data_IF_456128159400
#
_entry.id   IF_456128159400
#
_cell.length_a   1.000
_cell.length_b   1.000
_cell.length_c   1.000
_cell.angle_alpha   90.00
_cell.angle_beta   90.00
_cell.angle_gamma   90.00
#
_symmetry.space_group_name_H-M   'P 1'
#
loop_
_entity.id
_entity.type
_entity.pdbx_description
1 polymer ?
#
# COMPACT_ATOMS: atom_id res chain seq x y z
N UNK A 1 -31.44 10.15 -8.69
CA UNK A 1 -29.71 10.43 -8.73
C UNK A 1 -29.23 9.78 -10.27
N UNK A 2 -27.79 10.21 -10.53
CA UNK A 2 -27.44 9.29 -11.85
C UNK A 2 -26.27 8.41 -11.59
N UNK A 3 -26.16 7.43 -11.58
CA UNK A 3 -25.25 6.47 -11.00
C UNK A 3 -23.94 6.65 -12.46
N UNK A 4 -23.00 6.93 -11.60
CA UNK A 4 -21.75 7.07 -12.36
C UNK A 4 -20.48 6.03 -12.41
N UNK A 5 -21.19 4.63 -11.39
CA UNK A 5 -20.10 4.00 -10.93
C UNK A 5 -20.68 2.43 -11.82
N UNK A 6 -20.14 1.60 -11.80
CA UNK A 6 -20.52 -0.04 -11.91
C UNK A 6 -19.45 -0.93 -11.58
N UNK A 7 -19.66 -2.04 -11.25
CA UNK A 7 -19.18 -3.38 -10.78
C UNK A 7 -18.52 -3.40 -12.74
N UNK A 8 -17.59 -4.01 -12.77
CA UNK A 8 -17.13 -4.61 -14.92
C UNK A 8 -17.29 -5.99 -14.59
N UNK A 9 -17.06 -7.08 -15.54
CA UNK A 9 -17.30 -8.13 -15.59
C UNK A 9 -15.88 -9.20 -15.00
N UNK A 10 -15.01 -8.21 -14.38
CA UNK A 10 -14.01 -8.67 -13.54
C UNK A 10 -14.05 -8.28 -11.79
N UNK A 11 -15.53 -8.00 -11.59
CA UNK A 11 -16.17 -7.46 -10.29
C UNK A 11 -15.28 -6.23 -10.25
N UNK A 12 -14.62 -5.15 -10.72
CA UNK A 12 -13.66 -4.24 -10.39
C UNK A 12 -14.64 -2.64 -10.81
N UNK A 13 -14.29 -1.98 -9.81
CA UNK A 13 -15.24 -0.66 -9.87
C UNK A 13 -14.63 0.01 -10.81
N UNK A 14 -15.52 0.54 -12.17
CA UNK A 14 -15.09 1.23 -13.17
C UNK A 14 -16.49 2.16 -13.17
N UNK A 15 -15.66 3.48 -13.40
CA UNK A 15 -16.29 4.36 -14.07
C UNK A 15 -17.06 4.37 -15.39
N UNK A 16 -18.14 5.72 -15.81
CA UNK A 16 -18.78 5.83 -16.46
C UNK A 16 -17.89 6.05 -17.64
N UNK A 17 -16.70 6.89 -17.68
CA UNK A 17 -16.01 7.29 -18.25
C UNK A 17 -15.38 5.94 -19.39
N UNK A 18 -14.97 5.57 -18.32
CA UNK A 18 -14.25 4.04 -18.83
C UNK A 18 -15.11 3.08 -19.73
N UNK A 19 -16.00 2.71 -19.25
CA UNK A 19 -17.02 1.76 -19.78
C UNK A 19 -17.21 2.14 -21.33
N UNK A 20 -17.34 0.66 -21.65
CA UNK A 20 -17.87 0.57 -23.40
C UNK A 20 -19.37 1.55 -23.26
N UNK A 21 -19.73 1.50 -24.76
CA UNK A 21 -21.35 1.87 -24.76
C UNK A 21 -22.22 0.65 -24.77
N UNK A 22 -22.87 1.18 -24.00
CA UNK A 22 -24.66 0.36 -23.70
C UNK A 22 -24.15 -1.04 -23.09
N UNK A 23 -24.85 -2.27 -23.68
CA UNK A 23 -24.86 -3.17 -22.95
C UNK A 23 -23.41 -4.34 -23.16
N UNK A 24 -22.63 -3.54 -24.03
CA UNK A 24 -21.17 -3.82 -24.27
C UNK A 24 -20.47 -3.84 -22.90
N UNK A 25 -20.66 -2.87 -22.35
CA UNK A 25 -19.64 -3.07 -20.76
C UNK A 25 -19.70 -4.09 -20.06
N UNK A 26 -20.68 -4.71 -20.31
CA UNK A 26 -20.95 -5.95 -19.28
C UNK A 26 -20.70 -5.85 -17.80
N UNK A 27 -21.37 -4.70 -17.10
CA UNK A 27 -21.43 -4.16 -15.67
C UNK A 27 -22.43 -4.58 -15.46
N UNK A 28 -22.14 -4.14 -13.80
CA UNK A 28 -23.62 -4.61 -12.82
C UNK A 28 -23.71 -3.32 -11.81
N UNK A 29 -25.02 -3.42 -11.40
CA UNK A 29 -24.94 -2.13 -10.40
C UNK A 29 -24.43 -2.43 -9.10
N UNK A 30 -23.68 -2.12 -8.38
CA UNK A 30 -22.76 -2.42 -6.71
C UNK A 30 -23.80 -2.47 -5.80
N UNK A 31 -25.26 -1.41 -5.84
CA UNK A 31 -26.11 -1.80 -4.88
C UNK A 31 -27.19 -2.73 -4.89
N UNK A 32 -27.46 -3.48 -6.33
CA UNK A 32 -27.90 -4.68 -6.30
C UNK A 32 -28.29 -5.47 -7.31
N UNK A 33 -26.71 -5.79 -7.42
CA UNK A 33 -26.75 -7.24 -8.57
C UNK A 33 -26.67 -7.18 -9.76
N UNK A 34 -28.22 -6.22 -10.57
CA UNK A 34 -28.44 -6.17 -11.37
C UNK A 34 -27.64 -5.25 -12.75
N UNK A 35 -27.25 -6.15 -14.35
CA UNK A 35 -26.85 -5.65 -15.08
C UNK A 35 -27.43 -4.12 -15.40
N UNK A 36 -26.23 -3.34 -15.84
CA UNK A 36 -26.46 -1.94 -16.27
C UNK A 36 -25.98 -1.70 -17.54
N UNK A 37 -27.00 -0.80 -18.18
CA UNK A 37 -26.58 -0.39 -19.91
C UNK A 37 -25.35 0.96 -19.39
N UNK A 38 -24.41 1.39 -20.19
CA UNK A 38 -23.59 2.74 -20.15
C UNK A 38 -24.08 3.50 -21.54
N UNK A 39 -25.04 4.53 -20.81
CA UNK A 39 -25.42 5.23 -21.43
C UNK A 39 -24.88 6.52 -21.43
N UNK A 40 -24.05 6.73 -23.12
CA UNK A 40 -23.48 7.73 -23.25
C UNK A 40 -23.74 8.39 -24.82
N UNK A 41 -23.77 9.50 -24.94
CA UNK A 41 -24.79 10.43 -25.68
C UNK A 41 -24.09 11.95 -26.03
N UNK A 42 -24.21 12.78 -26.59
CA UNK A 42 -23.47 14.25 -26.82
C UNK A 42 -24.77 14.93 -26.15
N UNK A 43 -25.66 14.73 -25.88
CA UNK A 43 -26.67 15.34 -25.16
C UNK A 43 -27.03 15.46 -23.52
N UNK A 44 -27.30 14.03 -23.18
CA UNK A 44 -27.14 13.79 -21.71
C UNK A 44 -25.90 13.71 -21.07
N UNK A 45 -25.12 14.12 -20.00
CA UNK A 45 -24.17 13.54 -19.39
C UNK A 45 -23.62 11.77 -19.39
N UNK A 46 -22.98 10.71 -19.59
CA UNK A 46 -22.76 9.92 -18.97
C UNK A 46 -23.28 8.85 -17.58
N UNK A 47 -24.25 8.25 -18.07
CA UNK A 47 -24.29 7.44 -16.47
C UNK A 47 -24.74 6.10 -17.05
N UNK A 48 -24.63 5.30 -15.93
CA UNK A 48 -25.04 3.28 -16.14
C UNK A 48 -26.75 3.74 -15.66
N UNK A 49 -27.65 2.95 -16.12
CA UNK A 49 -28.82 2.91 -16.20
C UNK A 49 -29.37 1.29 -16.15
N UNK A 50 -30.21 1.27 -14.96
CA UNK A 50 -30.68 -0.38 -15.33
C UNK A 50 -31.32 -0.84 -16.07
N UNK A 51 -30.81 -2.20 -16.52
CA UNK A 51 -31.46 -2.81 -17.78
C UNK A 51 -33.04 -2.84 -17.85
N UNK A 52 -33.18 -2.74 -16.74
CA UNK A 52 -35.06 -3.27 -16.12
C UNK A 52 -35.10 -1.57 -16.54
N UNK A 53 -35.20 -0.47 -16.77
CA UNK A 53 -35.08 0.98 -16.26
C UNK A 53 -35.72 1.15 -15.07
N UNK A 54 -35.72 0.45 -14.07
CA UNK A 54 -35.88 0.91 -12.78
C UNK A 54 -35.65 1.87 -12.29
N UNK A 55 -35.96 3.02 -11.27
CA UNK A 55 -35.09 3.91 -10.90
C UNK A 55 -33.53 3.19 -10.28
N UNK A 56 -32.59 4.52 -10.34
CA UNK A 56 -31.13 4.43 -9.85
C UNK A 56 -31.02 3.85 -8.67
N UNK A 57 -30.43 3.25 -8.19
CA UNK A 57 -30.04 3.03 -6.74
C UNK A 57 -29.17 4.40 -6.19
N UNK A 58 -29.31 3.97 -5.14
CA UNK A 58 -28.63 4.87 -3.88
C UNK A 58 -27.35 4.07 -3.82
N UNK A 59 -26.71 4.56 -4.35
CA UNK A 59 -25.37 3.88 -3.28
C UNK A 59 -24.70 4.73 -2.16
N UNK A 60 -24.24 4.58 -0.87
CA UNK A 60 -23.49 5.21 -0.16
C UNK A 60 -22.03 5.85 -0.74
N UNK A 61 -21.41 7.08 -0.39
CA UNK A 61 -20.48 6.81 -1.01
C UNK A 61 -19.58 6.29 0.31
N UNK A 62 -19.76 6.13 1.21
CA UNK A 62 -19.35 5.22 2.47
C UNK A 62 -18.98 3.94 1.52
N UNK A 63 -20.24 3.25 1.32
CA UNK A 63 -20.08 1.61 0.73
C UNK A 63 -18.69 1.67 -0.26
N UNK A 64 -18.92 2.80 -1.23
CA UNK A 64 -18.37 3.08 -2.21
C UNK A 64 -16.70 2.91 -2.13
N UNK A 65 -16.55 3.83 -1.08
CA UNK A 65 -15.21 3.61 -0.53
C UNK A 65 -14.22 2.56 0.13
N UNK A 66 -15.45 1.59 1.01
CA UNK A 66 -14.94 1.01 1.10
C UNK A 66 -14.81 -0.69 0.32
N UNK A 67 -15.82 -0.45 -0.62
CA UNK A 67 -15.50 -1.34 -1.69
C UNK A 67 -14.36 -1.44 -2.76
N UNK A 68 -13.93 0.41 -2.62
CA UNK A 68 -12.67 0.58 -3.81
C UNK A 68 -11.21 0.40 -2.94
N UNK A 69 -11.34 0.45 -1.68
CA UNK A 69 -9.98 0.26 -0.36
C UNK A 69 -9.86 -1.19 -0.85
N UNK A 70 -10.84 -2.10 -0.25
CA UNK A 70 -10.68 -3.12 -0.54
C UNK A 70 -10.36 -3.84 -1.71
N UNK A 71 -10.49 -3.47 -2.55
CA UNK A 71 -10.17 -4.07 -3.67
C UNK A 71 -8.84 -3.80 -4.55
N UNK A 72 -8.16 -2.23 -3.91
CA UNK A 72 -6.72 -1.79 -4.41
C UNK A 72 -6.04 -2.49 -3.38
N UNK A 73 -6.24 -2.96 -2.47
CA UNK A 73 -4.75 -3.55 -1.31
C UNK A 73 -5.32 -4.99 -1.78
N UNK A 74 -6.64 -5.44 -2.03
CA UNK A 74 -6.31 -7.12 -2.99
C UNK A 74 -5.70 -7.03 -4.30
N UNK A 75 -5.74 -5.91 -5.24
CA UNK A 75 -4.95 -5.66 -6.46
C UNK A 75 -3.20 -5.79 -6.01
N UNK A 76 -2.75 -4.44 -5.24
CA UNK A 76 -1.68 -3.92 -4.98
C UNK A 76 -1.05 -5.09 -4.11
N UNK A 77 -1.41 -6.03 -3.05
CA UNK A 77 -0.66 -7.24 -2.46
C UNK A 77 0.29 -6.19 -1.76
N UNK A 78 0.14 -5.06 -1.17
CA UNK A 78 0.74 -4.37 -0.40
C UNK A 78 0.23 -3.06 0.08
N UNK A 79 0.97 -2.40 1.06
CA UNK A 79 0.35 -0.87 1.33
C UNK A 79 1.98 -0.64 2.08
N UNK A 80 1.50 0.77 1.63
CA UNK A 80 2.89 1.72 2.81
C UNK A 80 1.92 2.15 4.37
N UNK A 81 2.75 1.49 4.96
CA UNK A 81 2.52 1.53 6.44
C UNK A 81 3.28 2.44 7.44
N UNK A 82 2.81 3.26 8.28
CA UNK A 82 3.98 4.16 9.07
C UNK A 82 4.52 3.17 10.04
N UNK A 83 5.86 3.74 10.52
CA UNK A 83 6.57 2.62 11.88
C UNK A 83 6.08 1.79 12.85
N UNK A 84 6.33 0.60 13.02
CA UNK A 84 6.29 -0.09 14.06
C UNK A 84 6.05 0.71 15.50
N UNK A 85 5.07 0.22 16.11
CA UNK A 85 5.09 1.15 17.29
C UNK A 85 6.49 0.68 18.38
N UNK A 86 7.49 1.83 18.51
CA UNK A 86 8.29 1.54 19.41
C UNK A 86 9.92 0.85 18.58
N UNK A 87 9.51 1.01 17.42
CA UNK A 87 10.99 1.42 16.56
C UNK A 87 10.62 2.65 16.37
N UNK A 88 12.16 3.20 16.64
CA UNK A 88 12.66 4.75 16.34
C UNK A 88 13.53 4.34 14.70
N UNK A 89 12.51 4.94 13.73
CA UNK A 89 13.82 5.11 12.26
C UNK A 89 14.32 6.18 12.36
N UNK A 90 15.75 5.72 11.64
CA UNK A 90 16.78 6.82 12.00
C UNK A 90 16.89 7.47 10.17
N UNK A 91 15.67 7.92 9.91
CA UNK A 91 15.04 8.65 8.78
C UNK A 91 14.35 9.41 9.34
N UNK A 92 14.16 10.55 8.28
CA UNK A 92 13.01 11.50 8.68
C UNK A 92 11.44 11.06 7.90
N UNK A 93 11.38 10.21 6.99
CA UNK A 93 10.31 9.60 6.37
C UNK A 93 10.64 8.25 7.57
N UNK A 94 9.21 8.00 7.68
CA UNK A 94 9.18 7.02 9.11
C UNK A 94 7.99 5.56 8.55
N UNK A 95 7.86 6.26 7.39
CA UNK A 95 6.79 4.81 6.54
C UNK A 95 7.35 3.94 5.83
N UNK A 96 7.01 2.68 5.92
CA UNK A 96 7.33 1.85 4.77
C UNK A 96 6.61 1.14 4.11
N UNK A 97 6.80 0.60 2.95
CA UNK A 97 6.05 -0.30 2.03
C UNK A 97 6.30 -1.75 2.45
N UNK A 98 4.61 -2.53 2.82
CA UNK A 98 4.73 -3.96 3.35
C UNK A 98 4.12 -4.50 2.19
N UNK A 99 4.89 -5.56 2.00
CA UNK A 99 4.54 -6.80 0.52
C UNK A 99 3.58 -7.47 1.55
N UNK A 100 2.59 -8.01 1.15
CA UNK A 100 2.02 -9.09 1.06
C UNK A 100 1.88 -10.85 -0.17
N UNK A 101 1.76 -11.88 0.74
CA UNK A 101 1.92 -12.79 -0.19
C UNK A 101 0.47 -13.11 -0.88
N UNK A 102 -0.79 -12.46 0.44
CA UNK A 102 -1.82 -12.77 -0.53
C UNK A 102 -2.39 -11.81 0.69
N UNK A 103 -3.88 -11.29 0.03
CA UNK A 103 -4.93 -10.33 0.48
C UNK A 103 -5.89 -11.04 0.90
N UNK A 104 -7.07 -11.93 1.52
CA UNK A 104 -8.11 -12.36 1.48
C UNK A 104 -9.26 -11.33 1.98
N UNK A 105 -10.47 -11.36 1.87
CA UNK A 105 -11.55 -10.27 2.27
C UNK A 105 -12.17 -11.22 2.96
N UNK A 106 -12.75 -10.31 4.42
CA UNK A 106 -13.61 -10.60 5.15
C UNK A 106 -13.66 -12.34 5.71
N UNK A 107 -12.43 -12.52 6.09
CA UNK A 107 -12.35 -13.62 6.64
C UNK A 107 -12.65 -13.74 8.14
N UNK A 108 -13.42 -14.90 8.67
CA UNK A 108 -14.19 -14.69 9.84
C UNK A 108 -12.63 -15.33 11.29
N UNK A 109 -12.91 -14.53 11.82
CA UNK A 109 -12.26 -14.74 13.22
C UNK A 109 -12.13 -14.82 14.48
N UNK A 110 -11.39 -15.99 15.27
CA UNK A 110 -11.74 -16.06 16.23
C UNK A 110 -12.74 -14.28 16.87
N UNK A 111 -14.15 -14.43 17.27
CA UNK A 111 -14.69 -13.34 18.06
C UNK A 111 -14.63 -11.90 16.97
N UNK A 112 -14.16 -11.79 16.01
CA UNK A 112 -14.70 -10.34 15.18
C UNK A 112 -14.54 -10.77 13.45
N UNK A 113 -14.94 -10.19 12.67
CA UNK A 113 -14.15 -10.23 11.57
C UNK A 113 -13.61 -9.13 10.70
N UNK A 114 -12.10 -9.31 10.04
CA UNK A 114 -11.50 -7.84 10.04
C UNK A 114 -11.98 -7.87 8.22
N UNK A 115 -11.33 -6.44 7.46
CA UNK A 115 -11.81 -6.43 6.43
C UNK A 115 -10.94 -6.92 5.42
N UNK A 116 -9.78 -6.78 5.96
CA UNK A 116 -8.92 -7.63 5.01
C UNK A 116 -7.98 -8.38 6.12
N UNK A 117 -7.33 -9.89 5.50
CA UNK A 117 -6.17 -10.35 6.21
C UNK A 117 -5.41 -10.39 5.43
N UNK A 118 -3.93 -10.05 5.37
CA UNK A 118 -3.16 -10.09 4.84
C UNK A 118 -1.58 -10.74 5.13
N UNK A 119 -1.38 -11.86 4.69
CA UNK A 119 -0.35 -13.08 4.87
C UNK A 119 1.12 -12.15 4.51
N UNK A 120 1.96 -12.15 5.08
CA UNK A 120 3.02 -11.51 5.32
C UNK A 120 4.31 -13.17 4.83
N UNK A 121 5.52 -12.55 4.40
CA UNK A 121 6.61 -13.28 4.05
C UNK A 121 7.34 -14.42 4.50
N UNK A 122 7.07 -13.23 6.29
CA UNK A 122 7.68 -14.29 7.47
C UNK A 122 6.90 -15.00 8.21
N UNK A 123 5.61 -15.62 7.90
CA UNK A 123 4.50 -16.14 7.99
C UNK A 123 3.67 -15.67 9.02
N UNK A 124 3.54 -14.39 8.97
CA UNK A 124 3.02 -13.89 9.86
C UNK A 124 1.51 -13.05 9.25
N UNK A 125 0.93 -12.56 9.79
CA UNK A 125 -0.71 -12.44 9.39
C UNK A 125 -0.47 -10.28 10.07
N UNK A 126 -1.08 -9.69 9.56
CA UNK A 126 -1.69 -8.13 9.18
C UNK A 126 -3.44 -8.09 8.93
N UNK A 127 -3.50 -7.60 10.05
CA UNK A 127 -5.39 -7.30 9.53
C UNK A 127 -5.25 -6.07 9.18
N UNK A 128 -6.06 -5.37 8.43
CA UNK A 128 -6.75 -4.34 7.96
C UNK A 128 -7.70 -4.07 8.19
N UNK A 129 -8.20 -2.87 9.05
CA UNK A 129 -9.64 -2.71 8.80
C UNK A 129 -9.84 -1.06 8.10
N UNK A 130 -10.88 -0.82 6.94
CA UNK A 130 -11.38 0.11 6.81
C UNK A 130 -12.03 1.18 7.05
N UNK A 131 -11.94 1.92 7.91
CA UNK A 131 -12.93 2.73 8.54
C UNK A 131 -13.32 3.94 7.70
N UNK A 132 -14.05 4.42 7.30
CA UNK A 132 -15.04 5.37 6.87
C UNK A 132 -15.87 6.43 7.37
N UNK A 133 -17.29 5.96 8.11
CA UNK A 133 -17.93 6.41 9.49
C UNK A 133 -18.11 5.72 10.41
N UNK A 134 -17.43 4.32 10.58
CA UNK A 134 -17.26 3.42 11.70
C UNK A 134 -15.66 3.20 12.00
N UNK A 135 -15.32 3.28 13.10
CA UNK A 135 -14.16 3.08 13.38
C UNK A 135 -13.91 2.10 14.25
N UNK A 136 -13.37 1.40 14.49
CA UNK A 136 -12.68 0.20 15.86
C UNK A 136 -12.65 0.99 17.19
N UNK A 137 -13.49 0.46 17.44
CA UNK A 137 -14.72 0.92 19.12
C UNK A 137 -13.83 0.05 20.37
N UNK A 138 -13.57 0.03 21.44
CA UNK A 138 -13.23 -0.58 22.05
C UNK A 138 -13.27 -2.49 22.99
N UNK A 139 -14.41 -2.38 22.39
CA UNK A 139 -14.56 -3.65 22.31
C UNK A 139 -14.24 -4.83 21.04
N UNK A 140 -14.23 -4.18 20.13
CA UNK A 140 -12.93 -4.68 18.61
C UNK A 140 -11.78 -4.55 19.26
N UNK A 141 -11.12 -3.36 19.37
CA UNK A 141 -9.94 -3.21 19.91
C UNK A 141 -9.53 -4.37 20.98
N UNK A 142 -10.09 -4.39 21.97
CA UNK A 142 -10.01 -5.85 22.69
C UNK A 142 -9.59 -7.37 22.08
N UNK A 143 -10.86 -7.23 21.63
CA UNK A 143 -10.48 -8.62 20.70
C UNK A 143 -9.70 -8.96 19.80
N UNK A 144 -9.17 -7.24 19.19
CA UNK A 144 -7.47 -7.62 18.70
C UNK A 144 -6.35 -7.75 19.24
N UNK A 145 -6.36 -7.17 20.55
CA UNK A 145 -5.76 -7.16 21.56
C UNK A 145 -5.37 -8.99 21.86
N UNK A 146 -6.56 -9.83 22.18
CA UNK A 146 -6.58 -10.29 22.62
C UNK A 146 -6.08 -11.69 21.62
N UNK A 147 -5.76 -11.29 20.56
CA UNK A 147 -5.71 -12.01 18.82
C UNK A 147 -4.16 -11.92 18.56
N UNK A 148 -3.94 -11.10 19.37
CA UNK A 148 -2.06 -10.80 19.46
C UNK A 148 -1.74 -10.78 17.60
N UNK A 149 -2.47 -10.22 16.58
CA UNK A 149 -1.93 -10.08 15.63
C UNK A 149 -2.16 -9.07 14.97
N UNK A 150 -1.22 -8.22 14.06
CA UNK A 150 -1.09 -6.94 13.82
C UNK A 150 -1.73 -6.62 12.61
N UNK A 151 -2.66 -5.41 13.71
CA UNK A 151 -3.77 -4.18 12.89
C UNK A 151 -3.79 -3.30 12.97
N UNK A 152 -4.16 -2.88 11.64
CA UNK A 152 -4.15 -1.22 11.19
C UNK A 152 -5.63 -1.34 11.01
N UNK A 153 -5.58 0.11 11.32
CA UNK A 153 -7.11 1.07 10.80
C UNK A 153 -6.66 1.96 9.74
N UNK A 154 -7.06 2.13 8.82
CA UNK A 154 -6.72 2.85 7.39
C UNK A 154 -8.42 4.25 7.43
N UNK A 155 -7.73 5.30 7.75
CA UNK A 155 -9.16 6.20 7.78
C UNK A 155 -9.37 6.99 6.25
N UNK A 156 -10.70 6.70 5.83
CA UNK A 156 -11.08 7.47 4.71
C UNK A 156 -12.13 8.41 4.91
N UNK A 157 -12.52 8.94 5.74
CA UNK A 157 -13.38 9.95 6.36
C UNK A 157 -13.06 11.33 5.31
N UNK A 158 -11.42 11.60 5.26
CA UNK A 158 -11.19 12.73 4.75
C UNK A 158 -11.80 12.75 2.79
N UNK A 159 -11.70 11.32 2.58
CA UNK A 159 -12.09 11.54 1.09
C UNK A 159 -13.29 11.53 1.07
N UNK A 160 -14.21 11.38 1.79
CA UNK A 160 -15.95 11.09 2.23
C UNK A 160 -15.97 12.59 2.32
N UNK A 161 -15.60 13.61 2.88
CA UNK A 161 -15.88 14.88 2.98
C UNK A 161 -15.40 15.80 1.84
N UNK A 162 -14.23 15.27 0.92
CA UNK A 162 -13.74 15.79 0.42
C UNK A 162 -14.70 15.52 -1.38
N UNK A 163 -15.48 14.58 -0.91
CA UNK A 163 -16.36 14.17 -2.60
C UNK A 163 -15.14 13.44 -3.87
N UNK A 164 -14.12 13.02 -3.44
CA UNK A 164 -13.45 12.84 -4.40
C UNK A 164 -14.17 11.59 -5.18
N UNK A 165 -13.76 11.68 -6.68
CA UNK A 165 -14.30 10.84 -7.61
C UNK A 165 -13.67 9.32 -7.36
N UNK A 166 -14.68 8.18 -7.28
CA UNK A 166 -14.23 6.97 -7.44
C UNK A 166 -14.96 6.24 -8.34
N UNK A 167 -13.94 5.60 -9.14
CA UNK A 167 -12.37 5.24 -8.73
C UNK A 167 -11.44 6.19 -9.10
N UNK A 168 -10.23 6.61 -8.53
CA UNK A 168 -9.33 7.47 -9.30
C UNK A 168 -7.83 7.35 -8.79
N UNK A 169 -6.91 7.92 -9.85
CA UNK A 169 -5.76 7.57 -9.11
C UNK A 169 -5.35 8.63 -7.84
N UNK A 170 -5.85 10.02 -7.43
CA UNK A 170 -5.88 10.43 -6.02
C UNK A 170 -6.16 9.29 -4.94
N UNK A 171 -7.37 8.91 -4.87
CA UNK A 171 -8.00 7.91 -3.89
C UNK A 171 -6.89 7.02 -4.18
N UNK A 172 -6.59 6.06 -4.87
CA UNK A 172 -5.80 5.02 -4.98
C UNK A 172 -4.23 5.68 -4.32
N UNK A 173 -3.83 6.40 -4.43
CA UNK A 173 -2.56 7.31 -3.71
C UNK A 173 -2.61 7.18 -2.57
N UNK A 174 -3.91 7.94 -2.05
CA UNK A 174 -4.25 8.18 -0.73
C UNK A 174 -3.85 6.83 0.42
N UNK A 175 -4.93 5.71 -0.52
CA UNK A 175 -4.99 4.16 0.17
C UNK A 175 -3.98 3.85 0.40
N UNK A 176 -3.06 3.71 -0.67
CA UNK A 176 -1.94 2.79 -0.93
C UNK A 176 -0.60 3.28 -0.04
N UNK A 177 -0.64 4.84 -0.68
CA UNK A 177 0.61 5.13 -0.41
C UNK A 177 0.97 6.13 0.46
N UNK A 178 -0.01 6.64 1.10
CA UNK A 178 -0.09 7.67 2.10
C UNK A 178 -0.28 7.50 3.37
N UNK A 179 0.71 6.96 4.59
CA UNK A 179 0.68 6.45 5.51
C UNK A 179 0.00 7.21 6.39
N UNK A 180 -0.28 8.40 6.62
CA UNK A 180 -0.34 9.30 7.69
C UNK A 180 -1.90 8.86 8.25
N UNK A 181 -3.15 8.53 7.37
CA UNK A 181 -4.22 8.47 7.61
C UNK A 181 -4.37 6.86 8.09
N UNK A 182 -3.23 5.97 8.31
CA UNK A 182 -3.05 4.60 8.79
C UNK A 182 -2.46 4.55 10.36
N UNK A 183 -2.99 4.03 10.98
CA UNK A 183 -2.35 3.60 12.50
C UNK A 183 -2.75 2.59 13.05
N UNK A 184 -1.70 2.08 13.53
CA UNK A 184 -1.16 0.94 14.25
C UNK A 184 -2.28 0.73 15.63
N UNK A 185 -3.34 -0.26 15.36
CA UNK A 185 -4.07 -0.62 16.63
C UNK A 185 -3.77 -1.68 17.32
N UNK A 186 -2.84 -2.36 16.83
CA UNK A 186 -1.88 -3.77 17.72
C UNK A 186 -0.82 -3.87 16.86
N UNK A 187 0.64 -3.77 17.08
CA UNK A 187 0.75 -3.48 18.96
C UNK A 187 0.33 -2.17 18.61
N UNK A 188 -0.48 -1.66 19.93
CA UNK A 188 -0.32 -0.39 20.47
C UNK A 188 0.78 0.28 20.60
N UNK A 189 0.86 1.43 20.20
CA UNK A 189 1.91 2.48 21.22
C UNK A 189 2.28 2.18 22.46
N UNK A 190 3.63 1.89 22.75
CA UNK A 190 3.86 1.92 24.15
C UNK A 190 3.22 3.64 24.66
N UNK A 191 3.03 3.71 25.79
CA UNK A 191 2.35 5.27 26.13
C UNK A 191 3.44 5.73 26.20
N UNK A 192 3.26 6.73 25.62
CA UNK A 192 4.45 7.75 26.32
C UNK A 192 3.33 7.93 27.30
N UNK A 193 4.03 7.61 28.58
CA UNK A 193 3.48 7.60 29.74
C UNK A 193 4.43 9.25 29.72
N UNK A 194 3.41 10.73 29.93
CA UNK A 194 3.30 11.83 30.63
C UNK A 194 4.57 11.70 31.41
N UNK A 195 6.20 12.69 31.33
CA UNK A 195 7.18 12.56 32.00
C UNK A 195 6.23 12.71 33.46
N UNK A 196 6.47 11.69 34.25
CA UNK A 196 6.63 11.84 35.56
C UNK A 196 7.54 12.45 36.27
N UNK A 197 7.43 13.57 36.59
CA UNK A 197 9.10 14.38 36.86
C UNK A 197 9.67 13.66 37.65
N UNK A 198 10.34 12.87 37.65
CA UNK A 198 11.27 12.22 38.69
C UNK A 198 12.78 12.66 38.42
N UNK A 199 12.88 13.40 39.24
CA UNK A 199 14.42 14.83 38.70
C UNK A 199 15.58 13.31 39.63
N UNK A 200 16.13 13.17 38.82
CA UNK A 200 17.51 12.69 39.24
C UNK A 200 18.80 12.61 38.55
N UNK A 201 20.10 13.21 38.76
CA UNK A 201 21.22 13.80 38.69
C UNK A 201 22.15 12.50 37.62
N UNK A 202 22.70 13.47 36.50
CA UNK A 202 23.24 12.59 34.78
C UNK A 202 24.84 11.88 35.69
N UNK A 203 24.38 10.51 34.81
CA UNK A 203 26.29 10.32 34.47
C UNK A 203 25.62 9.58 33.21
N UNK A 204 27.33 9.93 32.94
CA UNK A 204 27.01 9.70 30.84
C UNK A 204 28.04 8.60 31.28
N UNK A 205 27.28 7.18 30.14
CA UNK A 205 28.07 6.14 30.03
C UNK A 205 27.71 6.38 28.50
N UNK A 206 29.08 5.93 27.76
CA UNK A 206 29.36 5.50 26.55
C UNK A 206 28.70 5.53 25.43
N UNK A 207 28.23 5.80 24.20
CA UNK A 207 27.53 4.68 23.08
C UNK A 207 28.29 4.22 22.27
N UNK A 208 28.46 2.64 21.74
CA UNK A 208 28.83 2.04 20.86
C UNK A 208 27.51 1.43 20.16
N UNK A 209 27.17 1.69 19.06
CA UNK A 209 25.79 1.59 18.40
C UNK A 209 26.67 0.31 17.18
N UNK A 210 26.44 -0.79 16.88
CA UNK A 210 26.06 -1.68 15.58
C UNK A 210 25.98 -1.41 14.58
N UNK A 211 26.49 -0.96 13.55
CA UNK A 211 26.06 -1.04 12.11
C UNK A 211 24.96 -1.81 11.49
N UNK A 212 23.89 -1.49 11.26
CA UNK A 212 22.79 -2.15 10.71
C UNK A 212 22.41 -1.89 9.22
N UNK A 213 22.11 -3.16 8.15
CA UNK A 213 22.33 -3.46 6.82
C UNK A 213 21.24 -2.36 6.67
N UNK A 214 21.82 -1.58 5.22
CA UNK A 214 20.55 -0.17 4.51
C UNK A 214 20.13 -0.93 3.78
N UNK A 215 18.99 -0.68 3.32
CA UNK A 215 18.31 -1.21 1.66
C UNK A 215 17.86 0.39 1.31
N UNK A 216 18.27 0.64 -0.06
CA UNK A 216 18.21 2.08 -0.60
C UNK A 216 16.96 1.71 -1.98
N UNK A 217 15.74 2.31 -2.60
CA UNK A 217 14.43 1.74 -3.62
C UNK A 217 15.11 3.07 -4.53
N UNK A 218 14.64 3.00 -5.63
CA UNK A 218 14.93 3.51 -6.68
C UNK A 218 13.79 3.54 -7.62
N UNK A 219 12.91 4.75 -8.25
CA UNK A 219 12.21 4.52 -9.67
C UNK A 219 13.11 4.90 -10.77
N UNK A 220 13.53 3.46 -11.25
CA UNK A 220 14.73 3.91 -12.59
C UNK A 220 13.58 3.23 -14.55
N UNK A 221 13.27 4.25 -14.89
CA UNK A 221 12.53 4.10 -16.11
C UNK A 221 11.35 3.29 -16.07
N UNK A 222 10.55 3.72 -14.67
CA UNK A 222 9.38 3.52 -14.39
C UNK A 222 8.99 2.05 -13.91
N UNK A 223 10.37 1.56 -13.30
CA UNK A 223 10.95 0.11 -12.65
C UNK A 223 11.58 0.34 -11.32
N UNK A 224 10.90 -0.71 -10.65
CA UNK A 224 11.98 -0.52 -9.15
C UNK A 224 13.09 -1.00 -8.94
N UNK A 225 13.97 -0.44 -8.73
CA UNK A 225 15.56 -1.49 -8.62
C UNK A 225 15.57 -0.80 -6.69
N UNK A 226 16.20 -1.85 -6.39
CA UNK A 226 16.93 -1.84 -4.92
C UNK A 226 18.30 -1.93 -4.75
N UNK A 227 18.61 -1.46 -3.89
CA UNK A 227 20.15 -1.41 -3.83
C UNK A 227 20.53 -1.54 -1.83
N UNK A 228 20.66 -2.94 -1.65
CA UNK A 228 20.94 -3.26 -0.29
C UNK A 228 22.74 -3.53 -0.10
N UNK A 229 22.94 -2.64 1.16
CA UNK A 229 24.30 -2.76 1.73
C UNK A 229 24.38 -3.81 2.16
N UNK A 230 25.54 -4.23 2.25
CA UNK A 230 25.97 -5.89 2.87
C UNK A 230 26.45 -6.26 4.19
N UNK A 231 26.38 -6.60 4.84
CA UNK A 231 27.32 -6.87 6.34
C UNK A 231 28.64 -6.55 5.71
N UNK A 232 29.21 -7.18 4.71
CA UNK A 232 30.28 -7.12 3.88
C UNK A 232 30.78 -5.52 3.74
N UNK A 233 30.61 -4.67 3.53
CA UNK A 233 30.22 -3.32 3.01
C UNK A 233 30.07 -3.26 1.64
N UNK A 234 29.73 -4.46 0.58
CA UNK A 234 29.67 -4.47 -0.57
C UNK A 234 27.68 -4.11 -0.78
N UNK A 235 27.62 -3.95 -2.12
CA UNK A 235 26.84 -3.72 -2.37
C UNK A 235 25.57 -4.24 -3.06
N UNK A 236 24.31 -4.70 -2.71
CA UNK A 236 23.42 -5.59 -3.82
C UNK A 236 22.78 -5.06 -4.87
N UNK A 237 22.33 -4.81 -5.90
CA UNK A 237 21.42 -4.20 -6.66
C UNK A 237 20.76 -5.34 -7.34
N UNK A 238 19.67 -4.91 -7.46
CA UNK A 238 18.35 -5.74 -8.19
C UNK A 238 17.03 -4.98 -8.77
N UNK A 239 16.64 -5.58 -9.87
CA UNK A 239 15.55 -5.09 -10.49
C UNK A 239 14.54 -5.81 -9.83
N UNK A 240 13.39 -5.00 -9.73
CA UNK A 240 12.27 -6.19 -9.10
C UNK A 240 10.95 -6.37 -10.36
N UNK A 241 11.08 -6.23 -11.49
CA UNK A 241 10.81 -7.20 -12.61
C UNK A 241 12.10 -7.09 -13.86
N UNK A 242 12.02 -8.02 -13.99
CA UNK A 242 12.76 -8.22 -15.44
C UNK A 242 12.86 -6.92 -16.66
N UNK A 243 13.88 -6.40 -16.80
CA UNK A 243 13.85 -5.35 -17.63
C UNK A 243 15.09 -5.68 -18.29
N UNK A 244 14.90 -5.53 -19.68
CA UNK A 244 16.72 -5.99 -20.20
C UNK A 244 17.61 -4.67 -20.53
N UNK A 245 17.20 -3.64 -20.48
CA UNK A 245 17.58 -2.05 -20.04
C UNK A 245 18.39 -1.86 -19.03
N UNK A 246 17.23 -1.88 -17.83
CA UNK A 246 18.12 -2.15 -16.87
C UNK A 246 19.30 -3.41 -16.42
N UNK A 247 18.90 -4.48 -16.92
CA UNK A 247 20.14 -5.59 -17.15
C UNK A 247 21.53 -5.03 -17.61
N UNK A 248 21.50 -4.49 -18.73
CA UNK A 248 22.51 -3.84 -19.95
C UNK A 248 22.98 -2.60 -18.88
N UNK A 249 22.43 -1.87 -17.94
CA UNK A 249 23.02 -0.91 -17.50
C UNK A 249 23.80 -1.81 -16.08
N UNK A 250 22.69 -2.35 -15.57
CA UNK A 250 24.14 -2.98 -14.12
C UNK A 250 25.07 -4.28 -14.81
N UNK A 251 24.65 -4.46 -16.46
CA UNK A 251 26.12 -4.95 -16.77
C UNK A 251 27.27 -4.16 -17.13
N UNK A 252 27.05 -2.90 -17.31
CA UNK A 252 27.78 -2.14 -17.95
C UNK A 252 28.95 -1.64 -16.34
N UNK A 253 27.71 -1.36 -15.22
CA UNK A 253 28.51 -0.76 -14.52
C UNK A 253 29.44 -2.62 -13.83
N UNK A 254 29.13 -3.50 -14.07
CA UNK A 254 29.85 -4.72 -13.31
C UNK A 254 31.36 -4.27 -14.34
N UNK A 255 31.20 -3.97 -15.59
CA UNK A 255 32.16 -4.28 -16.53
C UNK A 255 33.60 -2.70 -16.15
N UNK A 256 32.96 -1.66 -15.64
CA UNK A 256 33.38 -0.82 -14.58
C UNK A 256 33.83 -0.64 -13.81
N UNK A 257 32.97 -1.09 -12.58
CA UNK A 257 33.63 -1.23 -10.82
C UNK A 257 33.47 -2.17 -10.60
N UNK A 258 33.62 -3.56 -11.43
CA UNK A 258 33.90 -4.93 -10.60
C UNK A 258 32.32 -5.05 -10.37
N UNK A 259 32.00 -6.99 -10.13
CA UNK A 259 30.88 -7.26 -9.54
C UNK A 259 31.03 -8.61 -10.33
N UNK A 260 29.65 -9.00 -9.32
CA UNK A 260 28.94 -10.42 -9.60
C UNK A 260 28.05 -10.68 -9.92
N UNK A 261 26.98 -11.45 -11.11
CA UNK A 261 25.72 -11.45 -10.49
C UNK A 261 25.26 -12.94 -9.44
N UNK A 262 24.21 -12.82 -8.49
CA UNK A 262 24.01 -13.44 -8.01
C UNK A 262 22.95 -14.07 -8.39
N UNK A 263 22.53 -15.29 -8.94
CA UNK A 263 21.60 -16.14 -9.97
C UNK A 263 20.84 -16.35 -8.50
N UNK A 264 20.94 -16.76 -7.22
CA UNK A 264 20.20 -17.02 -6.47
C UNK A 264 18.75 -16.17 -6.48
N UNK A 265 19.34 -15.12 -5.88
CA UNK A 265 18.83 -13.66 -5.67
C UNK A 265 18.27 -12.53 -6.71
N UNK A 266 18.56 -12.67 -7.78
CA UNK A 266 18.70 -12.04 -8.99
C UNK A 266 19.63 -10.67 -9.07
N UNK A 267 20.38 -10.58 -8.30
CA UNK A 267 20.96 -9.47 -7.49
C UNK A 267 22.59 -9.15 -8.42
N UNK A 268 22.73 -8.03 -8.69
CA UNK A 268 24.51 -8.09 -8.86
C UNK A 268 24.72 -7.23 -7.51
N UNK A 269 25.77 -8.06 -7.47
CA UNK A 269 26.78 -7.51 -6.40
C UNK A 269 27.88 -6.71 -6.55
N UNK A 270 28.35 -5.70 -5.46
CA UNK A 270 29.52 -4.74 -6.57
C UNK A 270 30.34 -4.50 -4.85
N UNK A 271 31.49 -4.17 -5.57
CA UNK A 271 32.31 -4.50 -4.12
C UNK A 271 32.33 -3.04 -3.23
N UNK A 272 33.31 -3.39 -2.18
CA UNK A 272 32.78 -2.59 -1.16
C UNK A 272 33.41 -1.32 -1.36
N UNK A 273 34.27 -0.99 -2.36
CA UNK A 273 35.15 0.01 -2.68
C UNK A 273 34.07 1.00 -3.33
N UNK A 274 32.88 0.56 -4.34
CA UNK A 274 32.01 1.19 -4.90
C UNK A 274 30.81 1.52 -4.64
N UNK A 275 30.87 1.38 -3.40
CA UNK A 275 29.27 1.30 -2.83
C UNK A 275 28.66 2.67 -2.50
N UNK A 276 29.47 3.62 -2.70
CA UNK A 276 28.58 5.00 -2.76
C UNK A 276 28.56 5.38 -4.36
N UNK A 277 29.54 5.53 -5.06
CA UNK A 277 29.61 5.57 -6.34
C UNK A 277 28.09 4.58 -7.10
N UNK A 278 28.06 3.37 -6.89
CA UNK A 278 26.57 2.97 -7.20
C UNK A 278 25.38 3.46 -6.41
N UNK A 279 25.73 3.57 -5.67
CA UNK A 279 24.24 4.78 -4.55
C UNK A 279 24.20 6.01 -5.45
N UNK A 280 25.14 6.76 -5.83
CA UNK A 280 24.88 8.03 -7.17
C UNK A 280 24.33 7.96 -8.29
N UNK A 281 24.90 7.03 -8.71
CA UNK A 281 24.64 6.67 -10.10
C UNK A 281 23.08 6.22 -9.95
N UNK A 282 22.64 5.64 -8.79
CA UNK A 282 20.81 5.27 -8.31
C UNK A 282 20.24 6.22 -8.39
N UNK A 283 20.71 7.16 -7.43
CA UNK A 283 20.03 8.75 -7.31
C UNK A 283 19.42 9.65 -8.73
N UNK A 284 20.77 9.46 -9.71
CA UNK A 284 21.07 10.22 -10.39
C UNK A 284 20.04 9.99 -11.68
N UNK A 285 19.91 8.20 -11.60
CA UNK A 285 18.79 7.91 -12.92
C UNK A 285 17.55 7.77 -12.54
N UNK A 286 17.15 7.96 -10.86
CA UNK A 286 15.45 8.00 -10.08
C UNK A 286 15.34 9.76 -10.61
N UNK A 287 16.28 10.60 -10.61
CA UNK A 287 16.25 11.94 -10.55
C UNK A 287 15.16 12.22 -12.41
N UNK A 288 15.67 11.46 -13.24
CA UNK A 288 14.92 11.76 -14.65
C UNK A 288 13.83 11.00 -14.78
#
# INVERSE_FOLDING_TARGET
MTMFVALNQAGKLTDIENAERGLACDCTCIGCGETVVARKGSIRGHHFAHRSNKESCIIQPETLLHLYAKELICEAQGLQLPPLPGVSPSTNDKSSWWDFENVIREVPQAGFQPDLVAALKDGTELFIEVAVTSFINDDKRDRIQAAGIRTIELDLRELLTNQHPVPSEEVKRYILDDAHHKTWIYPASPDVLQPLEITTPPYPLEHQQPRVPTEHRFTIMQMWVSARTLPSGSIAVRSWSYNPQITELLKSWRNELGGDYNSRYKSWIFGSGCHEKVLERLRSLSER
#
